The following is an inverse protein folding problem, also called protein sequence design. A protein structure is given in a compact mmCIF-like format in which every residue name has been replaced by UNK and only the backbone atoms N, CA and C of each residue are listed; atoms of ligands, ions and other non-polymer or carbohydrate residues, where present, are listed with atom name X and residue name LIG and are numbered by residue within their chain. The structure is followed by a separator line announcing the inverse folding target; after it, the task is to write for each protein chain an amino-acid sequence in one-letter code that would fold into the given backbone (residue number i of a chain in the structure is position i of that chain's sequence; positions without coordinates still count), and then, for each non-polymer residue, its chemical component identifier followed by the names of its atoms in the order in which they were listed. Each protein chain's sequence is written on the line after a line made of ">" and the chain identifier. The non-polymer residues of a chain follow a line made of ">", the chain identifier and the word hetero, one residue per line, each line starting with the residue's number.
data_IF_142057908835
#
_entry.id   IF_142057908835
#
_cell.length_a   1.000
_cell.length_b   1.000
_cell.length_c   1.000
_cell.angle_alpha   90.00
_cell.angle_beta   90.00
_cell.angle_gamma   90.00
#
_symmetry.space_group_name_H-M   'P 1'
#
loop_
_entity.id
_entity.type
_entity.pdbx_description
1 polymer ?
#
# COMPACT_ATOMS: atom_id res chain seq x y z
N UNK A 1 42.24 -11.16 -24.00
CA UNK A 1 41.83 -10.20 -23.21
C UNK A 1 40.60 -10.34 -22.22
N UNK A 2 40.72 -10.40 -20.80
CA UNK A 2 39.47 -10.42 -20.24
C UNK A 2 38.31 -9.31 -20.59
N UNK A 3 37.33 -9.61 -20.99
CA UNK A 3 36.34 -8.69 -21.10
C UNK A 3 35.81 -7.51 -20.20
N UNK A 4 35.69 -6.01 -20.27
CA UNK A 4 35.53 -5.65 -19.48
C UNK A 4 34.46 -5.87 -18.48
N UNK A 5 34.35 -6.27 -17.58
CA UNK A 5 32.91 -5.95 -16.57
C UNK A 5 31.82 -4.66 -16.39
N UNK A 6 30.53 -4.44 -17.35
CA UNK A 6 29.74 -3.57 -17.46
C UNK A 6 29.70 -3.04 -15.94
N UNK A 7 30.12 -3.58 -14.73
CA UNK A 7 29.68 -2.97 -13.68
C UNK A 7 30.81 -3.29 -13.11
N UNK A 8 31.51 -2.39 -11.65
CA UNK A 8 32.55 -2.64 -11.34
C UNK A 8 32.61 -3.82 -10.38
N UNK A 9 31.73 -4.66 -9.73
CA UNK A 9 31.76 -5.59 -9.15
C UNK A 9 30.46 -6.17 -9.17
N UNK A 10 29.82 -7.05 -8.56
CA UNK A 10 28.17 -7.40 -7.56
C UNK A 10 27.54 -6.28 -7.37
N UNK A 11 27.71 -5.57 -6.30
CA UNK A 11 27.10 -4.66 -5.31
C UNK A 11 26.73 -3.56 -6.06
N UNK A 12 27.77 -3.07 -6.82
CA UNK A 12 26.76 -2.16 -7.92
C UNK A 12 25.97 -2.27 -8.69
N UNK A 13 26.18 -4.06 -9.14
CA UNK A 13 25.26 -4.44 -10.06
C UNK A 13 23.59 -4.43 -9.29
N UNK A 14 24.14 -5.28 -7.98
CA UNK A 14 22.72 -5.47 -7.27
C UNK A 14 21.90 -4.02 -7.31
N UNK A 15 22.79 -2.79 -6.74
CA UNK A 15 22.28 -1.68 -6.32
C UNK A 15 21.47 -1.02 -7.50
N UNK A 16 21.92 -1.20 -8.96
CA UNK A 16 21.29 -0.58 -9.82
C UNK A 16 19.97 -1.63 -10.67
N UNK A 17 20.11 -2.87 -9.98
CA UNK A 17 18.62 -3.66 -9.92
C UNK A 17 18.01 -3.36 -9.12
N UNK A 18 18.28 -3.37 -8.01
CA UNK A 18 17.07 -2.63 -6.64
C UNK A 18 16.52 -1.15 -7.04
N UNK A 19 17.21 -0.52 -7.37
CA UNK A 19 16.85 0.77 -8.09
C UNK A 19 15.66 0.87 -8.78
N UNK A 20 16.21 0.39 -10.09
CA UNK A 20 14.87 0.04 -10.70
C UNK A 20 13.38 -0.78 -10.45
N UNK A 21 14.02 -1.88 -9.44
CA UNK A 21 12.53 -2.25 -8.98
C UNK A 21 11.69 -1.43 -8.30
N UNK A 22 12.44 -0.84 -7.43
CA UNK A 22 12.09 0.25 -6.46
C UNK A 22 11.02 1.43 -7.37
N UNK A 23 11.81 1.94 -8.59
CA UNK A 23 11.11 2.79 -9.42
C UNK A 23 9.88 2.01 -9.84
N UNK A 24 9.78 0.99 -10.70
CA UNK A 24 9.16 0.22 -11.26
C UNK A 24 7.34 0.01 -10.48
N UNK A 25 7.86 -0.18 -8.97
CA UNK A 25 7.22 -0.49 -8.01
C UNK A 25 6.35 0.95 -7.70
N UNK A 26 6.88 2.05 -7.23
CA UNK A 26 6.06 3.35 -7.70
C UNK A 26 5.49 3.90 -8.71
N UNK A 27 6.16 3.41 -9.67
CA UNK A 27 5.06 3.64 -10.83
C UNK A 27 4.11 3.14 -11.05
N UNK A 28 3.59 2.03 -10.76
CA UNK A 28 3.03 1.04 -10.73
C UNK A 28 1.50 1.41 -9.42
N UNK A 29 2.28 1.72 -8.32
CA UNK A 29 1.21 2.94 -7.41
C UNK A 29 0.66 3.38 -8.01
N UNK A 30 1.64 4.79 -8.74
CA UNK A 30 0.68 5.91 -8.91
C UNK A 30 -0.11 5.36 -10.20
N UNK A 31 -0.27 4.51 -11.10
CA UNK A 31 -0.77 4.26 -11.78
C UNK A 31 -2.29 3.59 -11.44
N UNK A 32 -2.06 2.61 -9.97
CA UNK A 32 -3.32 2.65 -9.49
C UNK A 32 -3.61 3.44 -8.36
N UNK A 33 -3.31 4.70 -8.16
CA UNK A 33 -3.86 6.12 -7.65
C UNK A 33 -3.46 5.89 -6.05
N UNK A 34 -2.37 5.08 -6.14
CA UNK A 34 -2.12 5.00 -4.40
C UNK A 34 -1.38 6.17 -4.23
N UNK A 35 -1.07 6.47 -3.36
CA UNK A 35 0.37 7.17 -2.82
C UNK A 35 1.93 6.89 -3.03
N UNK A 36 2.75 7.58 -3.46
CA UNK A 36 3.59 7.09 -2.91
C UNK A 36 4.44 6.40 -1.40
N UNK A 37 4.87 5.04 -1.51
CA UNK A 37 5.25 4.95 0.24
C UNK A 37 6.46 5.65 0.45
N UNK A 38 6.46 6.23 1.65
CA UNK A 38 7.84 7.17 2.28
C UNK A 38 8.61 5.92 2.33
N UNK A 39 10.05 6.13 2.47
CA UNK A 39 11.10 5.28 2.43
C UNK A 39 11.20 5.11 3.76
N UNK A 40 11.04 3.95 3.70
CA UNK A 40 11.46 2.96 5.27
C UNK A 40 12.25 2.83 5.58
N UNK A 41 12.90 2.76 7.15
CA UNK A 41 13.85 2.67 7.67
C UNK A 41 14.28 1.47 7.63
N UNK A 42 15.19 0.70 7.48
CA UNK A 42 15.90 -0.47 7.40
C UNK A 42 16.01 -1.72 8.09
N UNK A 43 16.20 -0.63 9.58
CA UNK A 43 16.55 -1.10 11.02
C UNK A 43 15.25 -1.23 11.62
N UNK A 44 15.22 -2.27 12.71
CA UNK A 44 13.85 -2.45 13.39
C UNK A 44 14.43 -1.36 14.35
N UNK A 45 13.03 -0.06 14.30
CA UNK A 45 12.80 0.89 15.23
C UNK A 45 11.66 1.03 15.46
N UNK A 46 11.18 2.05 16.39
CA UNK A 46 10.36 2.86 16.57
C UNK A 46 9.29 3.69 15.41
N UNK A 47 10.73 4.41 14.37
CA UNK A 47 10.62 4.96 13.40
C UNK A 47 9.67 4.03 12.28
N UNK A 48 11.19 2.54 12.28
CA UNK A 48 10.11 1.67 10.92
C UNK A 48 9.13 1.43 11.35
N UNK A 49 8.63 0.95 12.54
CA UNK A 49 7.15 0.22 12.99
C UNK A 49 6.02 1.38 12.81
N UNK A 50 6.40 2.70 13.09
CA UNK A 50 5.31 3.77 12.87
C UNK A 50 5.34 4.07 11.01
N UNK A 51 6.58 3.87 10.64
CA UNK A 51 6.09 4.39 8.96
C UNK A 51 5.16 3.23 8.24
N UNK A 52 5.92 1.85 8.84
CA UNK A 52 4.76 0.74 8.14
C UNK A 52 3.35 0.73 8.81
N UNK A 53 2.99 1.42 9.61
CA UNK A 53 1.64 1.17 10.54
C UNK A 53 0.87 2.72 9.54
N UNK A 54 1.94 3.62 9.27
CA UNK A 54 0.98 4.68 8.82
C UNK A 54 0.86 3.91 7.44
N UNK A 55 2.08 3.51 6.75
CA UNK A 55 1.46 3.21 5.07
C UNK A 55 0.28 1.76 5.19
N UNK A 56 -0.06 1.08 6.54
CA UNK A 56 -1.04 0.38 6.27
C UNK A 56 -2.18 0.80 6.05
N UNK A 57 -2.17 1.75 7.01
CA UNK A 57 -3.75 2.59 7.15
C UNK A 57 -4.13 3.51 6.24
N UNK A 58 -3.02 4.29 5.49
CA UNK A 58 -3.07 4.55 4.63
C UNK A 58 -3.47 3.65 3.39
N UNK A 59 -3.21 2.68 3.12
CA UNK A 59 -3.93 1.35 2.26
C UNK A 59 -5.18 0.97 2.29
N UNK A 60 -5.08 0.88 3.71
CA UNK A 60 -6.46 0.57 4.27
C UNK A 60 -7.77 1.50 3.44
N UNK A 61 -7.44 2.94 4.23
CA UNK A 61 -8.35 3.96 3.55
C UNK A 61 -8.30 4.23 2.20
N UNK A 62 -7.74 4.00 1.41
CA UNK A 62 -7.60 4.06 -0.08
C UNK A 62 -8.89 2.33 -0.31
N UNK A 63 -8.28 1.78 0.55
CA UNK A 63 -9.08 0.21 -0.05
C UNK A 63 -10.82 0.48 0.33
N UNK A 64 -10.86 0.98 1.60
CA UNK A 64 -12.14 1.77 2.30
C UNK A 64 -12.60 2.74 1.22
N UNK A 65 -12.44 3.78 0.76
CA UNK A 65 -12.89 4.75 0.10
C UNK A 65 -13.20 4.17 -2.08
N UNK A 66 -12.56 3.48 -2.08
CA UNK A 66 -12.60 2.55 -3.28
C UNK A 66 -13.65 1.79 -3.34
N UNK A 67 -13.93 1.24 -2.14
CA UNK A 67 -15.29 0.21 -1.79
C UNK A 67 -16.26 0.97 -1.44
N UNK A 68 -16.34 1.62 -1.29
CA UNK A 68 -17.30 2.70 -1.02
C UNK A 68 -17.81 3.94 -2.12
N UNK A 69 -17.10 4.03 -2.90
CA UNK A 69 -17.31 4.23 -4.10
C UNK A 69 -17.83 3.71 -5.01
N UNK A 70 -17.33 2.17 -5.38
CA UNK A 70 -17.63 1.35 -5.75
C UNK A 70 -19.67 1.06 -5.62
N UNK A 71 -19.79 0.91 -4.16
CA UNK A 71 -21.43 0.65 -3.47
C UNK A 71 -21.48 1.91 -4.25
N UNK A 72 -21.92 2.88 -3.85
CA UNK A 72 -22.39 4.62 -4.44
C UNK A 72 -22.66 4.36 -5.82
N UNK A 73 -21.99 4.02 -6.99
CA UNK A 73 -22.08 3.92 -8.22
C UNK A 73 -22.80 2.66 -8.32
N UNK A 74 -23.64 1.64 -7.92
CA UNK A 74 -24.39 0.92 -7.99
C UNK A 74 -25.77 1.68 -8.60
N UNK A 75 -26.31 0.62 -9.06
CA UNK A 75 -28.25 0.44 -9.00
C UNK A 75 -28.79 0.32 -7.87
N UNK A 76 -29.73 0.69 -7.36
CA UNK A 76 -30.55 0.50 -6.07
C UNK A 76 -30.91 -1.10 -6.03
N UNK A 77 -30.93 -1.75 -7.29
CA UNK A 77 -31.30 -2.89 -7.55
C UNK A 77 -30.20 -3.63 -6.59
N UNK A 78 -28.92 -3.72 -6.76
CA UNK A 78 -27.76 -4.05 -6.50
C UNK A 78 -27.40 -3.53 -5.26
N UNK A 79 -27.56 -2.50 -4.45
CA UNK A 79 -27.09 -2.72 -3.59
C UNK A 79 -28.24 -2.87 -2.14
N UNK A 80 -29.69 -3.61 -3.12
CA UNK A 80 -30.52 -4.18 -2.04
C UNK A 80 -30.29 -5.99 -2.11
N UNK A 81 -29.31 -6.10 -3.02
CA UNK A 81 -28.77 -7.58 -2.66
C UNK A 81 -27.61 -8.01 -2.33
N UNK A 82 -27.54 -9.41 -1.62
CA UNK A 82 -26.47 -9.95 -1.01
C UNK A 82 -25.35 -9.75 -0.97
N UNK A 83 -25.37 -9.21 -2.26
CA UNK A 83 -23.24 -8.62 -2.65
C UNK A 83 -23.33 -7.38 -2.18
N UNK A 84 -24.52 -6.62 -2.11
CA UNK A 84 -24.27 -5.45 -1.63
C UNK A 84 -24.26 -5.32 0.03
N UNK A 85 -24.71 -6.35 0.65
CA UNK A 85 -24.64 -6.33 2.02
C UNK A 85 -23.26 -6.84 2.61
N UNK A 86 -22.80 -7.71 1.79
CA UNK A 86 -21.61 -7.99 1.99
C UNK A 86 -19.87 -7.31 2.04
N UNK A 87 -20.65 -6.45 1.01
CA UNK A 87 -20.10 -5.40 0.90
C UNK A 87 -19.56 -4.23 1.65
N UNK A 88 -20.72 -4.08 1.75
CA UNK A 88 -20.96 -3.20 3.18
C UNK A 88 -20.73 -3.58 4.42
N UNK A 89 -20.97 -4.72 4.88
CA UNK A 89 -20.17 -5.40 6.25
C UNK A 89 -18.49 -5.23 5.95
N UNK A 90 -18.31 -5.70 4.69
CA UNK A 90 -16.95 -5.35 4.76
C UNK A 90 -16.22 -3.93 5.06
N UNK A 91 -16.73 -2.95 4.71
CA UNK A 91 -16.63 -1.46 4.83
C UNK A 91 -16.71 -1.16 5.94
N UNK A 92 -17.60 -1.47 6.96
CA UNK A 92 -18.11 -1.50 8.38
C UNK A 92 -16.66 -2.14 8.90
N UNK A 93 -16.29 -3.16 8.67
CA UNK A 93 -15.15 -3.57 9.25
C UNK A 93 -13.58 -3.60 9.33
N UNK A 94 -13.30 -2.71 7.66
CA UNK A 94 -12.78 -1.90 7.86
C UNK A 94 -12.22 -0.57 8.61
N UNK A 95 -13.37 -0.23 8.72
CA UNK A 95 -13.89 1.19 9.48
C UNK A 95 -13.22 1.00 11.02
N UNK A 96 -13.63 0.01 11.21
CA UNK A 96 -13.34 -0.53 12.45
C UNK A 96 -11.91 -0.90 13.14
N UNK A 97 -10.91 -1.52 12.20
CA UNK A 97 -9.54 -1.62 11.69
C UNK A 97 -9.07 -0.49 11.62
N UNK A 98 -9.32 0.42 10.70
CA UNK A 98 -8.61 1.73 10.84
C UNK A 98 -9.22 2.64 12.30
N UNK A 99 -10.09 2.72 12.82
CA UNK A 99 -10.50 2.90 13.78
C UNK A 99 -9.47 2.30 15.48
N UNK A 100 -8.93 1.35 15.11
CA UNK A 100 -8.05 0.39 15.96
C UNK A 100 -6.63 0.83 15.78
N UNK A 101 -6.20 0.91 14.46
CA UNK A 101 -5.15 1.25 14.03
C UNK A 101 -4.50 2.85 14.77
N UNK A 102 -5.57 3.95 14.95
CA UNK A 102 -5.64 5.04 14.76
C UNK A 102 -5.53 5.07 16.39
N UNK A 103 -6.23 4.22 17.45
CA UNK A 103 -5.84 4.06 18.76
C UNK A 103 -5.23 3.08 19.31
N UNK A 104 -4.51 3.04 17.88
CA UNK A 104 -2.72 2.05 18.70
C UNK A 104 -1.95 3.30 19.43
N UNK A 105 -1.12 3.45 20.41
CA UNK A 105 -0.34 4.01 21.03
C UNK A 105 0.76 3.80 20.32
N UNK A 106 1.10 4.99 19.63
CA UNK A 106 2.50 5.15 19.02
C UNK A 106 3.26 5.75 19.85
N UNK A 107 4.03 5.66 20.57
CA UNK A 107 5.14 5.60 21.49
C UNK A 107 6.27 6.90 21.24
#
# INVERSE_FOLDING_TARGET
>A
MPQQRRYRDNAAKQRAYRARQAQVRCEEQQAKGLPPAPPLPTLPSRARWQALLTQARLALETARDEMQAYYEDRSETWQQGERAATLADQIDQLEVVLDALEALPLW
#
